data_IF_204719141730
#
_entry.id   IF_204719141730
#
_cell.length_a   1.000
_cell.length_b   1.000
_cell.length_c   1.000
_cell.angle_alpha   90.00
_cell.angle_beta   90.00
_cell.angle_gamma   90.00
#
_symmetry.space_group_name_H-M   'P 1'
#
loop_
_entity.id
_entity.type
_entity.pdbx_description
1 polymer ?
#
# COMPACT_ATOMS: atom_id res chain seq x y z
N UNK A 1 34.24 1.16 2.45
CA UNK A 1 33.97 1.55 1.16
C UNK A 1 34.42 3.21 0.30
N UNK A 2 34.98 2.85 -1.11
CA UNK A 2 35.26 4.02 -1.30
C UNK A 2 34.08 4.86 -2.40
N UNK A 3 34.17 6.37 -2.43
CA UNK A 3 33.40 7.25 -2.99
C UNK A 3 32.64 6.40 -4.30
N UNK A 4 33.55 5.69 -5.08
CA UNK A 4 33.21 5.45 -6.18
C UNK A 4 32.38 4.15 -6.65
N UNK A 5 32.57 3.58 -4.98
CA UNK A 5 31.93 1.92 -5.09
C UNK A 5 30.33 2.16 -4.31
N UNK A 6 29.66 3.42 -4.44
CA UNK A 6 28.77 4.08 -4.66
C UNK A 6 28.14 3.80 -5.48
N UNK A 7 26.70 3.35 -5.46
CA UNK A 7 25.56 3.72 -6.87
C UNK A 7 24.14 3.76 -6.17
N UNK A 8 23.37 4.33 -6.74
CA UNK A 8 22.02 4.71 -6.22
C UNK A 8 21.25 3.04 -6.38
N UNK A 9 20.65 2.89 -5.30
CA UNK A 9 20.15 1.33 -5.07
C UNK A 9 21.45 0.18 -4.27
N UNK A 10 22.23 0.93 -4.19
CA UNK A 10 22.98 0.14 -3.49
C UNK A 10 23.04 -0.03 -2.07
N UNK A 11 22.99 -1.68 -1.83
CA UNK A 11 22.73 -1.64 -0.12
C UNK A 11 24.18 -1.94 0.65
N UNK A 12 24.47 -1.37 1.87
CA UNK A 12 25.64 -1.49 2.75
C UNK A 12 25.57 -1.43 4.04
N UNK A 13 26.72 -1.62 5.18
CA UNK A 13 26.15 -1.75 6.34
C UNK A 13 27.38 -1.01 6.67
N UNK A 14 26.79 0.25 7.67
CA UNK A 14 27.90 1.16 8.20
C UNK A 14 26.89 1.38 9.70
N UNK A 15 28.21 1.09 10.56
CA UNK A 15 27.66 1.92 11.86
C UNK A 15 26.59 0.70 12.65
N UNK A 16 26.59 -0.98 12.01
CA UNK A 16 25.53 -1.58 12.78
C UNK A 16 24.44 -1.68 12.31
N UNK A 17 23.76 -0.36 11.25
CA UNK A 17 22.81 -0.57 10.63
C UNK A 17 23.13 -0.63 8.85
N UNK A 18 21.72 -1.21 8.48
CA UNK A 18 21.55 -1.57 6.88
C UNK A 18 20.91 -0.39 6.11
N UNK A 19 21.54 -0.01 4.88
CA UNK A 19 21.32 1.72 4.34
C UNK A 19 21.47 1.03 2.65
N UNK A 20 20.47 2.05 2.21
CA UNK A 20 20.27 1.90 0.75
C UNK A 20 20.34 3.43 0.26
N UNK A 21 21.33 3.62 -0.65
CA UNK A 21 21.92 4.56 -1.46
C UNK A 21 20.42 5.10 -2.15
N UNK A 22 20.38 6.37 -2.04
CA UNK A 22 19.33 7.38 -2.51
C UNK A 22 19.80 8.12 -3.53
N UNK A 23 20.81 8.82 -3.16
CA UNK A 23 21.58 9.73 -3.75
C UNK A 23 23.00 9.63 -3.31
N UNK A 24 24.07 10.10 -4.90
CA UNK A 24 25.14 10.43 -4.92
C UNK A 24 26.07 11.55 -5.49
N UNK A 25 26.23 12.08 -4.56
CA UNK A 25 26.92 13.61 -4.63
C UNK A 25 28.56 13.40 -5.23
N UNK A 26 28.95 15.00 -5.32
CA UNK A 26 30.05 14.59 -5.75
C UNK A 26 31.66 14.21 -4.67
N UNK A 27 31.04 14.46 -3.55
CA UNK A 27 32.18 14.71 -1.98
C UNK A 27 31.05 13.31 -0.65
N UNK A 28 29.77 13.54 -1.24
CA UNK A 28 28.85 12.75 -0.43
C UNK A 28 27.55 12.08 -0.57
N UNK A 29 27.37 11.09 -0.23
CA UNK A 29 26.32 9.65 0.12
C UNK A 29 25.01 9.55 0.35
N UNK A 30 24.18 9.82 -0.39
CA UNK A 30 22.65 10.02 0.50
C UNK A 30 22.50 8.80 0.75
N UNK A 31 21.66 8.62 1.78
CA UNK A 31 20.80 6.68 2.11
C UNK A 31 20.10 6.96 3.15
N UNK A 32 18.85 6.31 3.40
CA UNK A 32 17.77 5.54 4.44
C UNK A 32 18.44 4.42 5.00
N UNK A 33 17.99 4.37 5.86
CA UNK A 33 18.28 3.37 6.73
C UNK A 33 17.63 2.02 6.84
N UNK A 34 17.40 0.95 6.68
CA UNK A 34 16.18 -0.43 6.19
C UNK A 34 16.05 -1.20 7.67
N UNK A 35 16.20 0.18 8.76
CA UNK A 35 16.23 -0.72 10.08
C UNK A 35 14.10 -1.65 9.73
N UNK A 36 13.28 -0.80 9.14
CA UNK A 36 12.36 -1.10 8.88
C UNK A 36 11.85 -2.13 8.44
N UNK A 37 11.80 -3.63 8.75
CA UNK A 37 11.52 -5.03 7.32
C UNK A 37 10.39 -5.03 7.86
N UNK A 38 9.67 -4.73 8.57
CA UNK A 38 8.23 -4.96 8.59
C UNK A 38 7.15 -4.37 7.36
N UNK A 39 7.77 -3.23 7.31
CA UNK A 39 6.89 -2.53 5.96
C UNK A 39 7.54 -1.61 5.09
N UNK A 40 7.45 -2.79 4.04
CA UNK A 40 8.71 -2.24 2.89
C UNK A 40 7.65 -0.73 2.14
N UNK A 41 7.50 -0.37 2.56
CA UNK A 41 6.21 0.88 1.86
C UNK A 41 7.19 2.13 2.23
N UNK A 42 7.93 2.27 3.08
CA UNK A 42 8.79 3.14 3.86
C UNK A 42 10.07 3.50 2.82
N UNK A 43 10.19 2.32 1.99
CA UNK A 43 11.22 2.95 1.16
C UNK A 43 10.81 3.16 -0.63
N UNK A 44 9.67 3.14 -0.38
CA UNK A 44 9.24 3.79 -1.55
C UNK A 44 9.01 5.02 -1.68
N UNK A 45 9.68 5.30 -3.05
CA UNK A 45 10.21 7.02 -2.87
C UNK A 45 9.08 7.84 -3.90
N UNK A 46 9.82 9.67 -4.38
CA UNK A 46 9.60 10.42 -3.08
C UNK A 46 8.27 11.25 -2.81
N UNK A 47 8.05 11.80 -2.00
CA UNK A 47 9.13 11.46 -0.56
C UNK A 47 9.07 9.96 0.19
N UNK A 48 10.04 9.72 0.30
CA UNK A 48 10.22 8.29 1.55
C UNK A 48 9.31 8.58 2.47
N UNK A 49 8.97 7.20 2.83
CA UNK A 49 8.20 7.99 5.14
C UNK A 49 9.71 7.67 5.56
N UNK A 50 11.06 7.06 5.09
CA UNK A 50 12.22 7.42 6.46
C UNK A 50 12.71 8.75 5.90
N UNK A 51 13.93 9.13 6.93
CA UNK A 51 14.55 10.35 6.61
C UNK A 51 16.04 9.74 6.06
N UNK A 52 16.47 10.71 5.16
CA UNK A 52 17.38 10.69 4.43
C UNK A 52 18.62 10.83 5.60
N UNK A 53 19.96 10.00 4.95
CA UNK A 53 21.31 10.42 6.27
C UNK A 53 21.88 10.84 5.02
N UNK A 54 22.96 12.03 5.43
CA UNK A 54 24.30 12.28 4.86
C UNK A 54 25.49 11.54 5.33
N UNK A 55 26.28 10.88 4.54
CA UNK A 55 27.71 10.30 4.43
C UNK A 55 28.41 10.84 4.27
N UNK A 56 29.50 11.12 4.61
CA UNK A 56 30.31 12.04 4.21
C UNK A 56 32.04 11.42 3.84
N UNK A 57 33.14 12.06 3.38
CA UNK A 57 34.38 11.56 3.24
C UNK A 57 35.19 10.34 4.23
N UNK A 58 34.46 11.22 5.79
CA UNK A 58 34.95 10.57 7.45
C UNK A 58 33.82 9.09 7.13
N UNK A 59 33.00 9.50 6.89
CA UNK A 59 32.16 8.40 6.56
C UNK A 59 32.17 7.11 6.06
N UNK A 60 32.43 6.92 4.50
CA UNK A 60 32.33 5.89 4.01
C UNK A 60 33.42 5.36 3.67
N UNK A 61 34.46 5.27 4.47
CA UNK A 61 35.64 4.01 4.92
C UNK A 61 35.21 3.14 5.84
N UNK A 62 34.36 3.96 6.61
CA UNK A 62 33.52 2.83 7.65
C UNK A 62 32.27 1.78 7.10
N UNK A 63 32.10 1.85 6.20
CA UNK A 63 31.14 1.60 5.53
C UNK A 63 31.64 0.32 4.86
N UNK A 64 30.73 -0.97 5.00
CA UNK A 64 31.10 -2.04 3.97
C UNK A 64 30.07 -2.96 3.32
N UNK A 65 30.38 -3.10 1.69
CA UNK A 65 29.31 -3.27 1.20
C UNK A 65 28.64 -4.99 1.32
N UNK A 66 27.05 -4.66 1.26
CA UNK A 66 26.55 -6.19 1.11
C UNK A 66 26.54 -7.16 -0.27
N UNK A 67 27.29 -7.59 -0.45
CA UNK A 67 28.00 -8.45 -1.51
C UNK A 67 26.73 -9.88 -1.69
N UNK A 68 25.80 -10.08 -2.42
CA UNK A 68 25.14 -11.38 -2.52
C UNK A 68 25.71 -12.35 -2.57
N UNK A 69 27.07 -12.70 -1.74
CA UNK A 69 28.08 -13.74 -1.31
C UNK A 69 27.71 -13.90 -0.16
N UNK A 70 27.21 -14.65 0.13
CA UNK A 70 27.23 -16.01 1.59
C UNK A 70 27.66 -15.33 3.05
N UNK A 71 28.47 -13.82 3.00
CA UNK A 71 28.78 -13.43 4.35
C UNK A 71 27.37 -12.40 4.76
N UNK A 72 26.08 -12.72 5.48
CA UNK A 72 25.06 -12.19 6.03
C UNK A 72 25.62 -10.72 7.16
N UNK A 73 24.80 -9.46 6.54
CA UNK A 73 25.75 -8.84 7.77
C UNK A 73 25.13 -8.79 8.84
N UNK A 74 24.97 -8.91 10.32
CA UNK A 74 24.97 -8.56 11.90
C UNK A 74 23.43 -8.05 12.00
N UNK A 75 22.72 -6.98 11.03
CA UNK A 75 21.65 -6.33 10.90
C UNK A 75 20.20 -7.58 10.45
N UNK A 76 20.80 -8.58 9.86
CA UNK A 76 19.88 -9.76 9.17
C UNK A 76 19.93 -10.57 10.31
N UNK A 77 20.51 -10.92 10.99
CA UNK A 77 21.00 -11.83 12.27
C UNK A 77 19.66 -11.70 13.49
N UNK A 78 18.84 -10.60 13.42
CA UNK A 78 17.96 -10.93 14.17
C UNK A 78 16.66 -11.99 13.63
N UNK A 79 16.84 -12.26 12.79
CA UNK A 79 15.75 -13.70 11.88
C UNK A 79 16.19 -14.49 12.35
N UNK A 80 16.48 -15.38 13.50
CA UNK A 80 16.36 -16.75 13.39
C UNK A 80 15.18 -17.56 14.23
N UNK A 81 14.37 -16.57 14.95
CA UNK A 81 13.25 -17.23 15.94
C UNK A 81 11.93 -16.66 15.83
N UNK A 82 11.32 -16.51 14.20
CA UNK A 82 10.30 -16.32 14.00
C UNK A 82 9.55 -17.35 12.88
N UNK A 83 9.39 -18.28 12.68
CA UNK A 83 8.74 -19.08 11.76
C UNK A 83 9.06 -19.17 10.11
N UNK A 84 9.38 -20.33 9.78
CA UNK A 84 8.78 -21.21 8.66
C UNK A 84 7.35 -21.06 8.37
N UNK A 85 7.19 -20.32 7.15
CA UNK A 85 5.84 -20.85 6.63
C UNK A 85 6.16 -20.32 5.25
N UNK A 86 7.01 -20.54 4.39
CA UNK A 86 7.06 -20.12 2.87
C UNK A 86 5.40 -20.87 2.56
N UNK A 87 4.85 -19.69 1.67
CA UNK A 87 5.07 -20.24 0.38
C UNK A 87 5.67 -18.92 -0.50
N UNK A 88 6.61 -19.33 -1.59
CA UNK A 88 7.20 -18.23 -2.80
C UNK A 88 6.03 -17.10 -2.64
N UNK A 89 7.52 -16.13 -2.66
CA UNK A 89 6.97 -14.95 -3.03
C UNK A 89 6.80 -14.79 -4.74
N UNK A 90 5.72 -14.98 -5.21
CA UNK A 90 5.37 -14.24 -6.02
C UNK A 90 4.82 -12.71 -5.98
N UNK A 91 5.69 -12.01 -6.01
CA UNK A 91 4.93 -10.15 -6.14
C UNK A 91 3.97 -10.10 -6.45
N UNK A 92 2.93 -9.97 -6.22
CA UNK A 92 1.54 -9.47 -7.24
C UNK A 92 1.55 -8.12 -7.50
N UNK A 93 1.77 -8.00 -8.69
CA UNK A 93 1.49 -6.30 -9.23
C UNK A 93 0.39 -6.70 -9.87
N UNK A 94 -0.33 -5.16 -10.24
CA UNK A 94 -1.64 -5.32 -10.82
C UNK A 94 -1.86 -4.10 -10.86
N UNK A 95 -3.58 -3.64 -11.25
CA UNK A 95 -3.85 -2.26 -11.83
C UNK A 95 -5.07 -2.40 -10.65
N UNK A 96 -5.25 -1.48 -10.08
CA UNK A 96 -6.38 -1.47 -9.87
C UNK A 96 -7.05 0.15 -9.69
N UNK A 97 -8.49 -0.10 -8.68
CA UNK A 97 -9.55 1.20 -9.60
C UNK A 97 -10.53 1.46 -7.94
N UNK A 98 -10.77 2.36 -7.82
CA UNK A 98 -12.12 2.82 -6.97
C UNK A 98 -13.37 2.24 -7.80
N UNK A 99 -14.23 1.38 -6.64
CA UNK A 99 -15.73 1.50 -7.25
C UNK A 99 -16.65 2.38 -6.59
N UNK A 100 -16.82 3.66 -7.66
CA UNK A 100 -17.90 4.88 -6.81
C UNK A 100 -19.23 4.50 -7.18
N UNK A 101 -20.06 5.06 -6.03
CA UNK A 101 -21.27 4.96 -6.16
C UNK A 101 -21.64 6.53 -5.85
N UNK A 102 -22.69 7.07 -6.78
CA UNK A 102 -24.00 8.03 -7.20
C UNK A 102 -24.85 7.88 -6.57
N UNK A 103 -25.16 8.49 -5.18
CA UNK A 103 -26.32 8.63 -4.95
C UNK A 103 -27.62 9.05 -5.25
N UNK A 104 -27.17 10.61 -5.52
CA UNK A 104 -27.61 11.22 -6.91
C UNK A 104 -27.19 11.70 -7.66
N UNK A 105 -27.86 11.59 -9.11
CA UNK A 105 -27.18 11.97 -10.06
C UNK A 105 -27.68 13.40 -10.52
N UNK A 106 -28.22 13.94 -10.18
CA UNK A 106 -28.51 15.35 -10.01
C UNK A 106 -27.48 15.64 -8.95
N UNK A 107 -26.81 15.58 -7.96
CA UNK A 107 -25.37 16.32 -7.38
C UNK A 107 -24.49 15.64 -8.26
N UNK A 108 -24.44 14.53 -8.36
CA UNK A 108 -23.22 14.50 -9.13
C UNK A 108 -22.29 13.70 -8.22
N UNK A 109 -22.47 14.04 -6.91
CA UNK A 109 -21.40 13.08 -5.63
C UNK A 109 -21.11 11.90 -6.18
N UNK A 110 -19.62 11.60 -5.52
CA UNK A 110 -19.40 10.32 -5.93
C UNK A 110 -18.66 9.81 -4.84
N UNK A 111 -19.06 8.92 -4.28
CA UNK A 111 -18.40 8.09 -2.85
C UNK A 111 -17.30 6.61 -3.16
N UNK A 112 -16.37 6.09 -2.88
CA UNK A 112 -16.32 5.63 -2.91
C UNK A 112 -16.82 4.21 -2.02
N UNK A 113 -17.26 3.20 -2.56
CA UNK A 113 -17.69 1.97 -2.47
C UNK A 113 -16.89 0.81 -1.88
N UNK A 114 -15.85 0.92 -2.28
CA UNK A 114 -15.07 -0.45 -2.39
C UNK A 114 -14.03 -0.20 -3.84
N UNK A 115 -12.98 -1.21 -3.79
CA UNK A 115 -11.56 -0.96 -4.71
C UNK A 115 -11.75 -2.59 -5.28
N UNK A 116 -11.62 -2.43 -6.85
CA UNK A 116 -10.76 -3.65 -7.51
C UNK A 116 -9.80 -3.87 -7.61
N UNK A 117 -9.05 -4.97 -7.87
CA UNK A 117 -7.69 -5.32 -8.34
C UNK A 117 -7.64 -5.98 -9.45
N UNK A 118 -6.57 -5.92 -10.41
CA UNK A 118 -6.88 -6.82 -11.56
C UNK A 118 -5.35 -7.58 -11.62
N UNK A 119 -5.18 -8.40 -11.29
CA UNK A 119 -3.89 -9.02 -11.39
C UNK A 119 -3.49 -9.77 -13.08
N UNK A 120 -2.25 -9.86 -13.13
CA UNK A 120 -1.21 -9.63 -14.29
C UNK A 120 -2.15 -10.68 -15.61
N UNK A 121 -2.97 -11.83 -14.39
CA UNK A 121 -3.68 -13.01 -15.50
C UNK A 121 -4.85 -12.46 -15.68
N UNK A 122 -5.36 -11.41 -15.62
CA UNK A 122 -6.92 -10.48 -16.08
C UNK A 122 -7.71 -11.04 -14.60
N UNK A 123 -7.28 -11.87 -13.50
CA UNK A 123 -8.55 -12.06 -12.72
C UNK A 123 -8.53 -10.88 -12.04
N UNK A 124 -10.06 -10.50 -11.57
CA UNK A 124 -10.64 -9.13 -11.01
C UNK A 124 -10.88 -9.90 -9.70
N UNK A 125 -10.19 -9.18 -8.56
CA UNK A 125 -10.53 -9.68 -7.56
C UNK A 125 -11.06 -8.17 -6.72
N UNK A 126 -12.15 -7.72 -5.84
CA UNK A 126 -12.36 -6.95 -5.33
C UNK A 126 -12.99 -6.88 -3.76
N UNK A 127 -13.15 -5.54 -3.13
CA UNK A 127 -13.42 -5.41 -1.69
C UNK A 127 -14.46 -4.60 -1.63
N UNK A 128 -15.80 -4.51 -1.63
CA UNK A 128 -16.95 -4.16 -1.39
C UNK A 128 -16.75 -3.46 -0.11
N UNK A 129 -17.88 -2.25 0.12
CA UNK A 129 -18.36 -1.81 1.18
C UNK A 129 -19.63 -3.04 2.26
N UNK A 130 -18.99 -3.39 3.33
CA UNK A 130 -20.07 -4.24 3.69
C UNK A 130 -21.12 -3.76 4.88
N UNK A 131 -20.60 -2.84 5.49
CA UNK A 131 -21.29 -1.70 6.44
C UNK A 131 -21.74 -0.41 5.89
N UNK A 132 -22.96 -0.24 5.53
CA UNK A 132 -23.82 0.95 4.76
C UNK A 132 -24.14 1.88 6.32
N UNK A 133 -24.05 1.55 7.49
CA UNK A 133 -24.64 2.97 8.85
C UNK A 133 -24.22 4.05 8.54
N UNK A 134 -22.98 4.41 8.06
CA UNK A 134 -22.42 5.67 7.62
C UNK A 134 -22.92 6.29 6.55
N UNK A 135 -23.36 5.16 5.31
CA UNK A 135 -24.05 6.02 4.26
C UNK A 135 -25.49 6.20 4.17
N UNK A 136 -26.12 5.46 5.34
CA UNK A 136 -27.56 5.91 5.86
C UNK A 136 -27.48 6.85 6.80
N UNK A 137 -26.41 7.18 7.30
CA UNK A 137 -26.29 8.38 8.51
C UNK A 137 -26.32 9.70 7.35
N UNK A 138 -25.47 9.69 6.67
CA UNK A 138 -25.12 10.74 5.16
C UNK A 138 -26.08 11.18 4.60
N UNK A 139 -27.31 10.46 4.04
CA UNK A 139 -28.06 10.67 3.22
C UNK A 139 -29.41 10.04 3.96
N UNK A 140 -29.86 10.23 5.66
CA UNK A 140 -30.85 10.07 6.31
C UNK A 140 -32.02 9.15 5.71
N UNK A 141 -31.32 8.10 5.13
CA UNK A 141 -32.40 7.01 5.01
C UNK A 141 -33.02 7.36 3.30
N UNK A 142 -32.44 8.18 2.43
CA UNK A 142 -33.17 8.73 0.63
C UNK A 142 -32.51 7.59 -0.15
N UNK A 143 -31.14 7.09 0.73
CA UNK A 143 -30.21 6.01 -0.43
C UNK A 143 -30.96 4.50 -0.12
N UNK A 144 -31.84 3.89 -1.14
CA UNK A 144 -32.01 2.66 -0.62
C UNK A 144 -30.70 1.42 -0.66
N UNK A 145 -30.73 0.86 0.36
CA UNK A 145 -29.85 0.34 0.85
C UNK A 145 -29.99 -1.32 0.54
N UNK A 146 -30.65 -1.34 0.45
CA UNK A 146 -31.38 -2.81 -0.05
C UNK A 146 -31.09 -3.16 -1.26
N UNK A 147 -31.52 -2.39 -2.27
CA UNK A 147 -30.77 -2.46 -3.34
C UNK A 147 -29.31 -2.04 -4.18
N UNK A 148 -29.04 -1.08 -3.10
CA UNK A 148 -27.49 -1.04 -3.05
C UNK A 148 -26.70 -2.36 -2.66
N UNK A 149 -27.13 -2.82 -1.97
CA UNK A 149 -26.35 -4.46 -1.17
C UNK A 149 -26.72 -5.34 -2.37
N UNK A 150 -27.51 -5.68 -3.14
CA UNK A 150 -28.16 -6.26 -4.05
C UNK A 150 -27.40 -6.18 -5.34
N UNK A 151 -26.84 -5.15 -5.54
CA UNK A 151 -26.26 -4.56 -6.77
C UNK A 151 -24.90 -4.39 -6.25
N UNK A 152 -23.97 -4.65 -5.00
CA UNK A 152 -22.93 -4.81 -4.75
C UNK A 152 -22.50 -6.55 -5.02
N UNK A 153 -23.79 -7.14 -4.82
CA UNK A 153 -23.38 -8.68 -4.51
C UNK A 153 -23.24 -8.83 -5.95
N UNK A 154 -24.63 -8.66 -6.82
CA UNK A 154 -24.50 -8.73 -8.54
C UNK A 154 -22.99 -8.04 -9.19
N UNK A 155 -22.50 -6.76 -8.55
CA UNK A 155 -21.45 -7.05 -9.17
C UNK A 155 -20.04 -8.00 -8.74
N UNK A 156 -20.19 -8.28 -7.79
CA UNK A 156 -19.11 -9.31 -7.38
C UNK A 156 -19.27 -10.98 -7.86
N UNK A 157 -20.78 -11.04 -8.24
CA UNK A 157 -20.65 -12.22 -9.18
C UNK A 157 -20.61 -12.10 -10.99
N UNK A 158 -20.52 -10.82 -11.22
CA UNK A 158 -20.30 -10.69 -12.47
C UNK A 158 -18.97 -10.14 -13.01
N UNK A 159 -18.04 -9.49 -11.89
CA UNK A 159 -16.75 -9.72 -12.00
C UNK A 159 -16.24 -11.23 -12.18
N UNK A 160 -16.52 -11.76 -10.90
CA UNK A 160 -15.77 -13.37 -11.09
C UNK A 160 -16.30 -14.41 -12.54
N UNK A 161 -17.06 -13.68 -13.04
CA UNK A 161 -17.55 -14.91 -14.64
C UNK A 161 -17.19 -14.09 -15.89
N UNK A 162 -17.15 -12.73 -15.93
CA UNK A 162 -17.09 -11.81 -17.26
C UNK A 162 -16.14 -10.64 -17.26
N UNK A 163 -15.07 -10.52 -16.32
CA UNK A 163 -14.49 -9.48 -16.09
C UNK A 163 -14.06 -8.65 -17.33
N UNK A 164 -14.68 -7.62 -17.12
CA UNK A 164 -13.91 -5.95 -17.85
C UNK A 164 -14.46 -4.85 -17.12
N UNK A 165 -13.56 -4.05 -16.81
CA UNK A 165 -14.16 -2.69 -16.13
C UNK A 165 -14.61 -1.57 -16.82
N UNK A 166 -14.32 -2.06 -17.80
CA UNK A 166 -14.45 -1.07 -19.65
C UNK A 166 -15.76 -0.39 -19.63
N UNK A 167 -17.04 -1.03 -18.73
CA UNK A 167 -18.09 -0.66 -18.75
C UNK A 167 -18.87 -1.16 -17.55
N UNK A 168 -19.23 0.37 -16.69
CA UNK A 168 -20.29 0.07 -15.59
C UNK A 168 -21.42 -0.58 -16.11
N UNK A 169 -22.23 -1.16 -15.40
CA UNK A 169 -23.48 -1.86 -15.84
C UNK A 169 -24.85 -1.04 -15.36
N UNK A 170 -24.41 -0.23 -14.93
CA UNK A 170 -25.65 0.89 -14.13
C UNK A 170 -24.88 1.86 -13.60
N UNK A 171 -25.55 3.23 -14.07
CA UNK A 171 -25.57 4.84 -14.29
C UNK A 171 -25.25 5.05 -12.66
N UNK A 172 -25.57 4.67 -11.86
CA UNK A 172 -25.09 4.71 -10.07
C UNK A 172 -23.87 4.74 -9.85
N UNK A 173 -23.25 3.62 -10.85
CA UNK A 173 -21.66 3.25 -10.52
C UNK A 173 -20.81 3.96 -11.62
N UNK A 174 -19.72 4.05 -10.87
CA UNK A 174 -18.58 4.45 -12.19
C UNK A 174 -17.06 4.19 -11.05
N UNK A 175 -15.84 3.70 -12.38
CA UNK A 175 -14.51 3.08 -11.70
C UNK A 175 -13.90 4.21 -12.08
N UNK A 176 -12.91 4.67 -11.31
CA UNK A 176 -11.83 5.62 -11.33
C UNK A 176 -10.77 5.35 -12.49
N UNK A 177 -9.80 5.75 -13.16
CA UNK A 177 -9.02 5.33 -13.93
C UNK A 177 -8.32 4.32 -13.08
N UNK A 178 -7.50 3.88 -14.13
CA UNK A 178 -6.55 2.55 -13.36
C UNK A 178 -5.18 2.94 -12.63
N UNK A 179 -4.94 2.52 -11.53
CA UNK A 179 -3.85 2.93 -11.08
C UNK A 179 -2.89 1.57 -11.05
N UNK A 180 -1.36 2.03 -10.38
CA UNK A 180 -0.68 0.30 -10.05
C UNK A 180 -0.69 0.67 -9.23
N UNK A 181 -0.75 -1.02 -8.60
CA UNK A 181 -0.44 -1.50 -6.89
C UNK A 181 0.28 -2.68 -7.19
N UNK A 182 1.28 -3.17 -6.20
CA UNK A 182 1.82 -4.09 -5.44
C UNK A 182 2.03 -4.51 -4.46
N UNK A 183 2.53 -6.16 -3.98
CA UNK A 183 2.54 -5.95 -2.58
C UNK A 183 2.64 -8.26 -2.94
N UNK A 184 2.40 -8.08 -1.47
CA UNK A 184 3.01 -9.56 -1.48
C UNK A 184 1.48 -10.45 -1.52
N UNK A 185 0.52 -9.87 -1.29
CA UNK A 185 -0.76 -10.59 -1.02
C UNK A 185 -1.82 -10.11 -1.54
N UNK A 186 -2.62 -10.36 -2.48
CA UNK A 186 -3.97 -9.68 -3.37
C UNK A 186 -4.52 -8.90 -2.51
N UNK A 187 -4.86 -10.08 -1.11
CA UNK A 187 -5.93 -9.50 0.06
C UNK A 187 -4.99 -8.61 1.12
N UNK A 188 -4.11 -8.37 1.14
CA UNK A 188 -3.43 -7.14 1.80
C UNK A 188 -3.74 -5.82 1.02
N UNK A 189 -2.84 -6.15 -0.25
CA UNK A 189 -3.25 -4.72 -0.98
C UNK A 189 -4.52 -4.19 -1.18
N UNK A 190 -5.52 -5.25 -1.30
CA UNK A 190 -6.96 -4.64 -1.32
C UNK A 190 -7.22 -4.42 -0.06
N UNK A 191 -6.75 -4.54 1.45
CA UNK A 191 -7.48 -4.02 2.52
C UNK A 191 -7.06 -2.39 2.44
N UNK A 192 -5.53 -2.75 2.52
CA UNK A 192 -5.13 -1.67 2.39
C UNK A 192 -5.46 -0.27 1.51
N UNK A 193 -5.91 -0.48 0.23
CA UNK A 193 -6.44 0.59 -0.48
C UNK A 193 -7.30 0.46 -0.29
N UNK A 194 -8.43 -0.43 -0.03
CA UNK A 194 -9.75 0.23 1.03
C UNK A 194 -10.03 0.63 2.08
N UNK A 195 -9.22 0.75 3.11
CA UNK A 195 -8.49 1.64 4.30
C UNK A 195 -8.53 2.91 3.85
N UNK A 196 -7.70 3.09 2.64
CA UNK A 196 -7.20 4.18 2.95
C UNK A 196 -8.22 5.47 1.39
N UNK A 197 -8.90 4.44 0.89
CA UNK A 197 -9.81 5.21 -0.14
C UNK A 197 -11.55 5.09 0.14
N UNK A 198 -11.64 4.02 1.15
CA UNK A 198 -12.93 3.77 1.34
C UNK A 198 -13.20 4.54 2.84
N UNK A 199 -13.60 5.68 2.92
CA UNK A 199 -13.36 6.04 4.89
C UNK A 199 -15.40 5.65 5.32
N UNK A 200 -16.12 5.12 4.21
CA UNK A 200 -17.18 5.06 4.89
C UNK A 200 -17.84 3.63 5.52
N UNK A 201 -16.13 3.00 5.83
CA UNK A 201 -16.56 2.15 6.80
C UNK A 201 -15.55 2.17 8.12
N UNK A 202 -17.15 2.04 9.02
CA UNK A 202 -16.44 2.02 10.51
C UNK A 202 -15.85 1.03 11.20
N UNK A 203 -15.75 0.06 10.25
CA UNK A 203 -15.25 -1.13 11.08
C UNK A 203 -13.46 -1.07 10.57
N UNK A 204 -13.39 -0.39 9.41
CA UNK A 204 -11.68 -0.17 9.24
C UNK A 204 -11.61 1.06 10.63
N UNK A 205 -11.37 0.81 12.06
CA UNK A 205 -10.32 1.63 12.61
C UNK A 205 -9.06 2.14 11.78
N UNK A 206 -8.48 3.17 11.16
CA UNK A 206 -7.39 3.41 10.90
C UNK A 206 -6.63 3.88 12.09
N UNK A 207 -5.91 2.72 12.52
CA UNK A 207 -4.70 3.10 13.42
C UNK A 207 -4.20 3.93 13.16
N UNK A 208 -4.37 5.17 12.89
CA UNK A 208 -3.03 6.33 12.86
C UNK A 208 -2.76 7.05 14.28
N UNK A 209 -1.69 6.30 14.50
CA UNK A 209 -1.00 6.25 15.90
C UNK A 209 -1.24 7.80 16.34
N UNK A 210 -2.43 8.36 16.92
CA UNK A 210 -2.23 9.33 17.79
C UNK A 210 -2.75 9.06 18.78
N UNK A 211 -1.88 9.83 20.13
CA UNK A 211 -2.05 9.96 21.14
C UNK A 211 -3.31 10.15 21.79
N UNK A 212 -4.11 9.41 22.44
CA UNK A 212 -5.48 9.50 23.38
C UNK A 212 -5.15 10.66 24.54
N UNK A 213 -5.19 11.78 23.64
CA UNK A 213 -5.43 13.16 25.01
C UNK A 213 -6.91 13.12 25.57
N UNK A 214 -6.69 12.25 26.89
CA UNK A 214 -7.87 12.69 27.78
C UNK A 214 -8.08 14.26 28.16
N UNK A 215 -9.32 14.67 27.60
CA UNK A 215 -9.65 15.81 28.10
C UNK A 215 -10.38 15.92 29.35
N UNK A 216 -9.87 15.57 30.09
CA UNK A 216 -10.83 15.70 31.41
C UNK A 216 -11.01 16.85 32.13
N UNK A 217 -12.16 17.73 31.99
CA UNK A 217 -12.91 18.91 32.27
C UNK A 217 -14.84 18.70 32.49
#
# INVERSE_FOLDING_TARGET
>A
MQHKDFSIGIEFECGGRCWRCTDVGTRTVIAISLDHLDDPSWYSGPPYAISEIVFDENDMPACTLLTASGQMPACQSRLRNKTMSSPASSKVHGQWFNIRFTPDLATGERLNIGVGLIDMHGGIQTRMLSNFERLRCLYDGRVDLDGLHFLIETLDSYWRNEGHPSTSPIANISFSALKYASGFSVAEILEDLYGETVILDPSVVTTRGDQEVIADR
#
